data_IF_678308411747
#
_entry.id   IF_678308411747
#
_cell.length_a   1.000
_cell.length_b   1.000
_cell.length_c   1.000
_cell.angle_alpha   90.00
_cell.angle_beta   90.00
_cell.angle_gamma   90.00
#
_symmetry.space_group_name_H-M   'P 1'
#
loop_
_entity.id
_entity.type
_entity.pdbx_description
1 polymer ?
#
# COMPACT_ATOMS: atom_id res chain seq x y z
N UNK A 1 30.24 8.70 16.39
CA UNK A 1 30.23 7.38 16.28
C UNK A 1 28.91 6.98 16.11
N UNK A 2 28.37 7.11 17.39
CA UNK A 2 26.78 6.89 17.99
C UNK A 2 25.89 6.93 16.69
N UNK A 3 25.96 8.29 16.15
CA UNK A 3 24.85 8.69 15.13
C UNK A 3 25.64 7.97 14.16
N UNK A 4 26.43 7.73 13.60
CA UNK A 4 26.78 6.62 12.24
C UNK A 4 26.29 5.81 12.30
N UNK A 5 26.30 4.71 13.61
CA UNK A 5 25.42 3.51 14.16
C UNK A 5 24.24 3.16 13.96
N UNK A 6 23.45 4.83 14.71
CA UNK A 6 21.90 5.10 14.45
C UNK A 6 21.40 5.27 12.85
N UNK A 7 22.56 5.50 12.26
CA UNK A 7 21.89 5.68 11.25
C UNK A 7 22.04 4.18 10.00
N UNK A 8 22.59 3.47 10.42
CA UNK A 8 23.18 2.21 9.95
C UNK A 8 22.17 1.35 10.21
N UNK A 9 21.45 1.62 11.96
CA UNK A 9 20.42 0.51 12.35
C UNK A 9 19.42 -0.10 11.42
N UNK A 10 18.57 1.04 10.66
CA UNK A 10 17.19 1.07 9.27
C UNK A 10 17.79 0.07 8.69
N UNK A 11 19.19 0.06 7.91
CA UNK A 11 19.39 -0.56 6.62
C UNK A 11 19.90 -2.40 7.57
N UNK A 12 20.60 -2.57 8.67
CA UNK A 12 20.56 -3.35 9.40
C UNK A 12 19.35 -4.52 9.85
N UNK A 13 18.49 -3.90 9.97
CA UNK A 13 17.20 -4.31 10.25
C UNK A 13 15.98 -4.76 8.94
N UNK A 14 16.27 -3.92 8.03
CA UNK A 14 16.39 -4.00 6.73
C UNK A 14 16.79 -5.67 6.00
N UNK A 15 17.93 -5.30 6.31
CA UNK A 15 18.66 -6.40 5.62
C UNK A 15 18.88 -8.32 6.53
N UNK A 16 18.38 -7.92 7.97
CA UNK A 16 18.13 -9.56 8.22
C UNK A 16 16.94 -9.55 7.68
N UNK A 17 15.70 -8.62 7.89
CA UNK A 17 14.72 -9.13 7.36
C UNK A 17 14.57 -9.94 5.69
N UNK A 18 15.39 -9.06 5.12
CA UNK A 18 15.35 -9.94 3.69
C UNK A 18 16.11 -11.41 3.99
N UNK A 19 16.87 -11.31 4.37
CA UNK A 19 18.12 -12.46 4.85
C UNK A 19 16.88 -13.41 5.53
N UNK A 20 16.33 -13.30 6.17
CA UNK A 20 15.03 -14.16 6.99
C UNK A 20 14.29 -14.65 6.00
N UNK A 21 13.69 -13.83 4.58
CA UNK A 21 12.80 -14.27 3.91
C UNK A 21 13.38 -14.97 2.97
N UNK A 22 14.58 -14.65 2.87
CA UNK A 22 15.49 -15.93 1.41
C UNK A 22 15.88 -17.00 2.33
N UNK A 23 15.71 -17.43 3.59
CA UNK A 23 16.16 -18.43 3.98
C UNK A 23 14.28 -19.01 4.04
N UNK A 24 13.35 -18.43 4.39
CA UNK A 24 12.33 -19.19 4.41
C UNK A 24 12.24 -19.87 2.85
N UNK A 25 12.39 -18.82 2.03
CA UNK A 25 12.16 -19.14 0.30
C UNK A 25 12.77 -20.45 -0.05
N UNK A 26 13.90 -20.11 0.21
CA UNK A 26 14.98 -21.66 0.26
C UNK A 26 14.33 -22.65 0.92
N UNK A 27 13.91 -22.49 1.92
CA UNK A 27 13.56 -23.59 2.73
C UNK A 27 11.87 -24.39 2.89
N UNK A 28 11.06 -23.02 1.43
CA UNK A 28 10.53 -23.94 0.76
C UNK A 28 10.38 -24.32 -0.39
N UNK A 29 11.65 -24.17 -0.81
CA UNK A 29 12.04 -25.08 -1.86
C UNK A 29 12.45 -26.65 -1.41
N UNK A 30 13.10 -26.32 -0.29
CA UNK A 30 13.46 -27.78 0.20
C UNK A 30 11.92 -28.75 0.34
N UNK A 31 10.77 -27.63 1.48
CA UNK A 31 9.81 -28.61 1.31
C UNK A 31 8.80 -29.59 -0.06
N UNK A 32 9.25 -28.55 -0.63
CA UNK A 32 9.04 -28.80 -2.00
C UNK A 32 9.24 -30.45 -2.81
N UNK A 33 10.64 -30.35 -2.77
CA UNK A 33 11.60 -31.31 -2.94
C UNK A 33 11.20 -31.90 -2.88
N UNK A 34 10.80 -32.47 -0.97
CA UNK A 34 10.37 -33.29 -0.30
C UNK A 34 9.22 -33.74 -0.57
N UNK A 35 7.88 -33.38 -1.20
CA UNK A 35 6.87 -33.42 -1.28
C UNK A 35 5.68 -33.17 0.07
N UNK A 36 5.98 -32.44 0.80
CA UNK A 36 5.55 -32.40 2.56
C UNK A 36 4.69 -31.21 2.49
N UNK A 37 3.15 -31.98 2.39
CA UNK A 37 2.03 -31.13 2.93
C UNK A 37 1.64 -29.86 1.89
N UNK A 38 2.02 -29.55 0.56
CA UNK A 38 2.22 -28.56 -0.27
C UNK A 38 0.38 -28.92 -0.25
N UNK A 39 0.13 -27.50 -0.91
CA UNK A 39 -1.45 -27.40 -1.23
C UNK A 39 -1.34 -27.58 -3.48
N UNK A 40 -1.64 -28.52 -3.44
CA UNK A 40 -1.69 -28.99 -5.07
C UNK A 40 -3.04 -28.47 -5.95
N UNK A 41 -3.57 -27.40 -6.88
CA UNK A 41 -4.23 -27.58 -7.62
C UNK A 41 -4.98 -28.91 -8.39
N UNK A 42 -5.79 -28.90 -8.51
CA UNK A 42 -6.80 -30.12 -9.14
C UNK A 42 -7.61 -29.87 -9.90
N UNK A 43 -8.19 -30.46 -11.25
CA UNK A 43 -9.51 -29.37 -12.28
C UNK A 43 -10.64 -30.32 -11.03
N UNK A 44 -11.55 -29.17 -11.27
CA UNK A 44 -12.83 -29.08 -10.54
C UNK A 44 -12.85 -28.62 -8.99
N UNK A 45 -11.23 -27.93 -8.94
CA UNK A 45 -11.64 -27.30 -7.13
C UNK A 45 -11.52 -25.94 -7.40
N UNK A 46 -12.16 -25.19 -6.00
CA UNK A 46 -11.53 -23.56 -7.20
C UNK A 46 -9.84 -23.36 -6.46
N UNK A 47 -9.65 -22.56 -7.27
CA UNK A 47 -8.34 -21.95 -7.11
C UNK A 47 -7.95 -21.16 -5.98
N UNK A 48 -7.08 -21.61 -4.90
CA UNK A 48 -6.90 -20.42 -3.56
C UNK A 48 -5.92 -20.09 -4.07
N UNK A 49 -5.78 -18.79 -3.85
CA UNK A 49 -5.15 -17.62 -4.24
C UNK A 49 -4.53 -16.76 -2.82
N UNK A 50 -3.63 -16.43 -2.54
CA UNK A 50 -3.09 -15.74 -1.80
C UNK A 50 -2.73 -14.13 -2.38
N UNK A 51 -3.60 -13.29 -1.67
CA UNK A 51 -3.27 -11.85 -2.17
C UNK A 51 -2.47 -11.30 -0.89
N UNK A 52 -1.47 -10.34 -1.46
CA UNK A 52 -0.45 -10.05 -0.25
C UNK A 52 0.12 -8.75 -1.03
N UNK A 53 -0.27 -7.49 0.14
CA UNK A 53 -0.01 -5.96 -0.35
C UNK A 53 -0.29 -5.39 1.04
N UNK A 54 -0.24 -3.77 0.71
CA UNK A 54 -0.79 -2.88 1.49
C UNK A 54 -2.05 -2.77 2.20
N UNK A 55 -3.01 -3.74 2.91
CA UNK A 55 -3.66 -3.92 3.09
C UNK A 55 -4.68 -3.37 4.38
N UNK A 56 -6.00 -2.87 4.15
CA UNK A 56 -6.36 -2.45 5.68
C UNK A 56 -6.30 -1.69 6.49
N UNK A 57 -5.24 -0.85 5.77
CA UNK A 57 -4.83 0.27 6.66
C UNK A 57 -6.03 1.65 6.43
N UNK A 58 -6.86 0.99 5.73
CA UNK A 58 -7.82 2.68 4.94
C UNK A 58 -7.03 3.20 3.92
N UNK A 59 -6.07 2.75 3.50
CA UNK A 59 -5.49 3.46 2.15
C UNK A 59 -6.12 3.54 1.17
N UNK A 60 -7.08 4.51 0.49
CA UNK A 60 -7.78 4.73 -0.43
C UNK A 60 -7.26 4.04 -1.87
N UNK A 61 -6.13 4.74 -2.12
CA UNK A 61 -5.54 3.88 -3.32
C UNK A 61 -5.05 2.67 -3.36
N UNK A 62 -4.85 2.01 -2.32
CA UNK A 62 -4.41 0.42 -1.97
C UNK A 62 -5.28 -0.36 -2.41
N UNK A 63 -6.58 -0.31 -1.07
CA UNK A 63 -7.81 -0.58 -1.22
C UNK A 63 -8.72 -0.92 -2.63
N UNK A 64 -9.02 0.35 -2.78
CA UNK A 64 -9.31 0.52 -4.42
C UNK A 64 -8.74 -0.46 -5.25
N UNK A 65 -7.42 -0.49 -5.43
CA UNK A 65 -6.76 -1.56 -6.56
C UNK A 65 -6.74 -3.03 -6.03
N UNK A 66 -7.22 -3.49 -4.73
CA UNK A 66 -7.02 -4.98 -4.83
C UNK A 66 -8.83 -5.03 -4.93
N UNK A 67 -9.59 -4.20 -4.13
CA UNK A 67 -11.09 -4.37 -4.64
C UNK A 67 -11.25 -4.84 -6.29
N UNK A 68 -10.48 -3.99 -6.80
CA UNK A 68 -10.77 -4.28 -7.98
C UNK A 68 -9.92 -5.41 -8.98
N UNK A 69 -8.93 -5.50 -8.17
CA UNK A 69 -8.14 -6.82 -8.25
C UNK A 69 -9.17 -8.31 -8.14
N UNK A 70 -9.65 -8.00 -6.92
CA UNK A 70 -10.64 -8.64 -6.53
C UNK A 70 -11.58 -9.43 -7.85
N UNK A 71 -12.64 -8.57 -8.31
CA UNK A 71 -13.40 -7.84 -9.10
C UNK A 71 -13.15 -8.76 -10.28
N UNK A 72 -11.74 -8.46 -10.57
CA UNK A 72 -10.91 -8.84 -12.30
C UNK A 72 -10.89 -10.05 -11.78
N UNK A 73 -10.07 -11.10 -11.03
CA UNK A 73 -10.13 -12.04 -10.94
C UNK A 73 -11.34 -13.31 -10.85
N UNK A 74 -12.37 -12.77 -10.27
CA UNK A 74 -13.63 -13.50 -10.61
C UNK A 74 -14.18 -13.46 -11.60
N UNK A 75 -13.74 -12.37 -11.86
CA UNK A 75 -14.91 -12.01 -13.38
C UNK A 75 -13.79 -12.74 -14.45
N UNK A 76 -12.53 -13.35 -14.84
CA UNK A 76 -11.56 -13.64 -15.47
C UNK A 76 -11.98 -15.58 -14.78
N UNK A 77 -11.65 -16.15 -13.62
CA UNK A 77 -11.66 -17.26 -13.29
C UNK A 77 -13.07 -17.20 -12.92
N UNK A 78 -14.13 -17.00 -12.57
CA UNK A 78 -15.44 -17.65 -12.43
C UNK A 78 -15.16 -17.18 -10.93
N UNK A 79 -16.94 -16.88 -10.41
CA UNK A 79 -16.78 -16.60 -9.00
C UNK A 79 -16.79 -17.96 -8.15
N UNK A 80 -17.74 -19.37 -8.70
CA UNK A 80 -17.42 -20.36 -7.82
C UNK A 80 -15.83 -20.69 -8.38
N UNK A 81 -15.39 -20.50 -8.61
CA UNK A 81 -14.10 -21.42 -9.34
C UNK A 81 -12.44 -20.77 -8.43
N UNK A 82 -12.97 -19.71 -7.99
CA UNK A 82 -11.40 -19.27 -7.15
C UNK A 82 -12.31 -18.71 -5.55
N UNK A 83 -11.02 -19.36 -4.81
CA UNK A 83 -11.03 -18.85 -3.41
C UNK A 83 -10.24 -18.03 -3.17
N UNK A 84 -10.39 -16.63 -2.37
CA UNK A 84 -9.44 -15.62 -2.46
C UNK A 84 -9.31 -15.71 -0.85
N UNK A 85 -8.04 -15.56 0.01
CA UNK A 85 -7.69 -15.11 0.98
C UNK A 85 -6.56 -13.62 0.62
N UNK A 86 -6.88 -12.84 1.67
CA UNK A 86 -6.13 -11.49 1.49
C UNK A 86 -5.22 -11.30 2.95
N UNK A 87 -4.10 -10.83 2.96
CA UNK A 87 -3.56 -10.34 4.10
C UNK A 87 -3.76 -9.06 4.74
N UNK A 88 -4.40 -8.64 5.37
CA UNK A 88 -4.88 -7.85 6.30
C UNK A 88 -3.99 -6.65 7.01
N UNK A 89 -3.90 -5.50 7.65
CA UNK A 89 -3.14 -4.85 8.42
C UNK A 89 -4.34 -4.84 9.49
N UNK A 90 -5.14 -4.65 9.31
CA UNK A 90 -6.37 -5.03 10.24
C UNK A 90 -7.92 -5.05 9.76
N UNK A 91 -8.51 -6.51 10.17
CA UNK A 91 -9.63 -7.00 9.17
C UNK A 91 -10.98 -5.42 9.28
N UNK A 92 -10.76 -5.26 10.86
CA UNK A 92 -12.50 -4.27 10.83
C UNK A 92 -12.13 -3.34 10.16
N UNK A 93 -10.60 -2.40 9.90
CA UNK A 93 -10.51 -1.11 9.10
C UNK A 93 -10.95 -1.62 6.98
N UNK A 94 -10.78 -3.09 7.01
CA UNK A 94 -10.94 -3.26 5.55
C UNK A 94 -12.46 -4.03 5.77
N UNK A 95 -13.26 -3.93 6.83
CA UNK A 95 -14.95 -4.63 6.79
C UNK A 95 -15.32 -3.91 5.76
N UNK A 96 -16.15 -4.61 4.78
CA UNK A 96 -16.82 -4.40 3.88
C UNK A 96 -16.40 -4.17 2.75
N UNK A 97 -14.92 -4.48 2.53
CA UNK A 97 -14.27 -3.80 1.63
C UNK A 97 -14.09 -4.94 0.35
N UNK A 98 -13.87 -5.94 0.48
CA UNK A 98 -13.33 -7.33 0.32
C UNK A 98 -14.53 -8.36 0.57
N UNK A 99 -16.02 -8.26 -0.31
CA UNK A 99 -16.86 -9.23 -0.20
C UNK A 99 -16.54 -10.19 -0.67
N UNK A 100 -16.81 -11.64 0.12
CA UNK A 100 -16.27 -13.30 0.09
C UNK A 100 -14.92 -13.55 -0.07
N UNK A 101 -14.14 -12.84 0.97
CA UNK A 101 -12.72 -12.70 0.43
C UNK A 101 -12.08 -12.68 2.36
N UNK A 102 -11.09 -14.29 2.41
CA UNK A 102 -11.11 -14.53 3.58
C UNK A 102 -9.51 -13.56 3.78
N UNK A 103 -10.16 -12.85 5.39
CA UNK A 103 -8.91 -11.84 5.53
C UNK A 103 -7.73 -12.53 7.30
N UNK A 104 -6.69 -12.66 6.78
CA UNK A 104 -5.80 -13.07 7.55
C UNK A 104 -4.79 -11.69 8.21
N UNK A 105 -5.08 -11.45 9.48
CA UNK A 105 -3.84 -10.39 9.93
C UNK A 105 -2.78 -10.79 9.67
N UNK A 106 -1.90 -10.26 9.10
CA UNK A 106 -0.79 -10.16 8.94
C UNK A 106 0.34 -9.64 10.19
N UNK A 107 1.01 -10.31 10.65
CA UNK A 107 2.33 -10.07 11.72
C UNK A 107 3.08 -9.09 11.16
N UNK A 108 3.71 -8.69 12.30
CA UNK A 108 4.66 -7.50 12.34
C UNK A 108 6.39 -8.32 11.94
N UNK A 109 6.36 -9.69 12.02
CA UNK A 109 7.11 -10.41 11.85
C UNK A 109 6.71 -11.60 10.69
N UNK A 110 6.90 -11.90 9.17
CA UNK A 110 6.49 -12.23 8.53
C UNK A 110 6.80 -13.35 7.46
N UNK A 111 8.32 -13.45 7.74
CA UNK A 111 9.31 -14.50 7.03
C UNK A 111 8.65 -16.19 7.47
N UNK A 112 8.21 -16.65 8.28
CA UNK A 112 7.79 -17.82 8.61
C UNK A 112 6.41 -17.95 8.54
N UNK A 113 5.34 -17.02 8.89
CA UNK A 113 4.13 -16.79 8.45
C UNK A 113 3.81 -17.06 6.92
N UNK A 114 4.33 -16.52 6.33
CA UNK A 114 4.66 -16.47 4.56
C UNK A 114 5.06 -18.01 4.44
N UNK A 115 6.18 -18.43 4.67
CA UNK A 115 6.48 -19.91 5.00
C UNK A 115 5.28 -20.96 4.78
N UNK A 116 4.51 -21.13 6.18
CA UNK A 116 3.50 -21.62 6.17
C UNK A 116 1.93 -21.42 5.30
N UNK A 117 1.72 -19.88 5.13
CA UNK A 117 0.88 -19.38 4.20
C UNK A 117 0.77 -19.83 2.96
N UNK A 118 1.75 -19.49 2.19
CA UNK A 118 1.80 -19.66 0.73
C UNK A 118 1.67 -21.23 0.48
N UNK A 119 2.13 -22.12 0.95
CA UNK A 119 1.91 -23.49 1.32
C UNK A 119 0.65 -24.09 1.15
N UNK A 120 -0.33 -23.60 1.78
CA UNK A 120 -1.57 -23.61 2.26
C UNK A 120 -2.72 -23.77 0.71
N UNK A 121 -1.93 -22.22 -0.03
CA UNK A 121 -2.63 -21.84 -1.44
C UNK A 121 -2.09 -22.39 -2.94
N UNK A 122 -2.49 -22.43 -3.53
CA UNK A 122 -2.25 -22.71 -5.15
C UNK A 122 -1.45 -21.74 -5.94
N UNK A 123 -1.03 -20.70 -5.41
CA UNK A 123 -0.67 -19.09 -5.65
C UNK A 123 -1.07 -17.97 -5.18
N UNK A 124 0.11 -17.15 -5.37
CA UNK A 124 0.20 -15.83 -4.45
C UNK A 124 0.02 -14.73 -5.67
N UNK A 125 -0.65 -13.50 -5.42
CA UNK A 125 -1.05 -12.22 -5.94
C UNK A 125 -0.68 -11.68 -5.56
N UNK A 126 0.74 -10.87 -5.40
CA UNK A 126 1.42 -9.68 -5.26
C UNK A 126 0.22 -8.47 -5.75
N UNK A 127 -0.69 -7.68 -4.74
CA UNK A 127 -1.40 -6.99 -5.28
C UNK A 127 -1.39 -5.20 -4.55
N UNK A 128 -0.06 -4.55 -5.22
CA UNK A 128 0.52 -3.45 -4.59
C UNK A 128 0.87 -2.55 -5.63
N UNK A 129 0.62 -1.35 -6.24
CA UNK A 129 1.50 -0.66 -7.03
C UNK A 129 2.81 -0.41 -6.80
N UNK A 130 2.85 0.49 -5.18
CA UNK A 130 3.85 0.53 -4.83
C UNK A 130 5.02 -0.79 -4.58
N UNK A 131 4.94 -1.64 -5.46
CA UNK A 131 5.83 -3.02 -4.97
C UNK A 131 6.89 -3.43 -5.08
N UNK A 132 7.84 -3.05 -5.85
CA UNK A 132 9.33 -3.00 -6.36
C UNK A 132 10.19 -1.72 -6.05
N UNK A 133 9.73 -0.74 -4.44
CA UNK A 133 10.91 0.40 -4.54
C UNK A 133 10.99 0.54 -2.96
N UNK A 134 12.22 1.21 -2.71
CA UNK A 134 12.41 1.77 -1.21
C UNK A 134 12.21 2.95 -0.58
N UNK A 135 11.28 3.54 -1.63
CA UNK A 135 10.57 5.27 -1.14
C UNK A 135 9.97 4.75 -0.35
N UNK A 136 8.79 4.01 0.01
CA UNK A 136 8.03 3.60 0.83
C UNK A 136 8.71 2.91 2.16
N UNK A 137 8.84 1.98 2.19
CA UNK A 137 9.69 0.68 3.04
C UNK A 137 10.45 -0.10 2.26
N UNK A 138 11.39 -0.81 2.68
CA UNK A 138 12.20 -2.23 1.94
C UNK A 138 11.34 -3.05 2.27
N UNK A 139 10.89 -3.13 3.46
CA UNK A 139 10.11 -4.14 4.07
C UNK A 139 8.84 -4.46 3.38
N UNK A 140 7.84 -3.56 3.02
CA UNK A 140 6.87 -4.33 2.51
C UNK A 140 7.72 -4.75 0.74
N UNK A 141 8.35 -4.12 0.22
CA UNK A 141 9.07 -5.05 -0.90
C UNK A 141 9.10 -6.08 -0.74
N UNK A 142 9.76 -6.69 0.21
CA UNK A 142 10.20 -7.88 0.75
C UNK A 142 9.15 -8.92 1.45
N UNK A 143 7.95 -8.35 1.35
CA UNK A 143 6.62 -8.56 2.12
C UNK A 143 6.12 -9.62 0.67
N UNK A 144 6.20 -8.62 0.32
CA UNK A 144 5.52 -8.83 -1.77
C UNK A 144 6.36 -10.11 -2.39
N UNK A 145 7.92 -9.58 -2.66
CA UNK A 145 9.09 -10.27 -2.97
C UNK A 145 9.31 -11.78 -2.67
N UNK A 146 9.18 -11.42 -1.67
CA UNK A 146 9.43 -12.64 -0.75
C UNK A 146 8.23 -13.72 -0.91
N UNK A 147 6.97 -13.14 -0.61
CA UNK A 147 5.37 -14.07 -1.07
C UNK A 147 5.93 -15.01 -2.63
N UNK A 148 5.99 -14.13 -3.42
CA UNK A 148 6.01 -14.44 -4.82
C UNK A 148 7.36 -15.71 -5.14
N UNK A 149 8.47 -15.10 -4.22
CA UNK A 149 9.61 -15.90 -4.35
C UNK A 149 9.42 -17.60 -3.30
N UNK A 150 9.04 -17.42 -2.63
CA UNK A 150 7.87 -18.77 -2.06
C UNK A 150 7.32 -19.38 -2.78
N UNK A 151 6.24 -18.65 -3.94
CA UNK A 151 5.49 -19.21 -4.83
C UNK A 151 6.37 -19.64 -5.99
N UNK A 152 7.09 -19.06 -6.12
CA UNK A 152 8.44 -19.51 -7.15
C UNK A 152 8.99 -20.64 -6.99
N UNK A 153 9.59 -20.89 -5.10
CA UNK A 153 10.41 -21.88 -4.68
C UNK A 153 9.32 -23.43 -4.74
N UNK A 154 8.14 -23.18 -4.66
CA UNK A 154 7.12 -24.48 -4.21
C UNK A 154 6.31 -24.70 -6.01
N UNK A 155 7.18 -24.16 -7.11
CA UNK A 155 6.51 -24.30 -8.55
C UNK A 155 4.76 -23.88 -8.55
N UNK A 156 4.42 -22.86 -8.11
CA UNK A 156 2.79 -21.85 -7.73
C UNK A 156 3.07 -20.87 -8.77
N UNK A 157 1.48 -21.00 -8.92
CA UNK A 157 1.53 -19.48 -9.58
C UNK A 157 2.44 -18.29 -8.28
N UNK A 158 2.63 -17.48 -9.17
CA UNK A 158 3.16 -15.98 -8.59
C UNK A 158 3.35 -15.00 -9.38
N UNK A 159 2.66 -14.04 -9.21
CA UNK A 159 1.90 -13.07 -10.23
C UNK A 159 1.97 -11.58 -9.36
N UNK A 160 2.66 -10.62 -9.72
CA UNK A 160 2.81 -9.42 -9.74
C UNK A 160 1.73 -8.62 -9.90
N UNK A 161 0.50 -7.63 -9.56
CA UNK A 161 -0.94 -7.50 -11.16
C UNK A 161 -0.61 -6.13 -10.26
N UNK A 162 -0.39 -5.25 -11.77
CA UNK A 162 -0.45 -3.46 -11.04
C UNK A 162 0.63 -3.05 -10.66
N UNK A 163 1.98 -3.48 -10.72
CA UNK A 163 2.74 -3.40 -9.50
C UNK A 163 3.18 -1.85 -10.60
N UNK A 164 4.22 -1.43 -9.81
CA UNK A 164 5.34 0.28 -10.21
C UNK A 164 6.58 -0.66 -9.62
N UNK A 165 7.44 -0.51 -10.20
CA UNK A 165 9.03 -0.34 -9.65
C UNK A 165 9.56 0.86 -9.70
N UNK A 166 10.45 1.19 -9.29
CA UNK A 166 10.86 2.60 -9.17
C UNK A 166 12.56 2.17 -8.23
N UNK A 167 13.00 2.94 -7.80
CA UNK A 167 14.50 3.18 -6.96
C UNK A 167 14.51 2.07 -6.28
N UNK A 168 15.52 1.07 -6.00
CA UNK A 168 15.55 0.65 -4.44
C UNK A 168 17.03 0.36 -4.19
N UNK A 169 17.38 0.01 -3.13
CA UNK A 169 18.76 0.36 -2.57
C UNK A 169 19.47 -1.28 -2.90
N UNK A 170 20.54 -1.66 -2.25
CA UNK A 170 21.26 -2.27 -3.67
C UNK A 170 21.01 -4.08 -3.30
N UNK A 171 20.94 -3.88 -1.16
CA UNK A 171 20.52 -5.38 -1.20
C UNK A 171 19.26 -5.31 -1.72
N UNK A 172 17.56 -4.79 -1.62
CA UNK A 172 16.97 -4.90 -2.02
C UNK A 172 16.62 -5.00 -3.46
N UNK A 173 17.57 -4.81 -4.58
CA UNK A 173 17.90 -5.10 -5.87
C UNK A 173 18.18 -6.70 -6.03
N UNK A 174 18.82 -6.53 -5.59
CA UNK A 174 19.52 -8.29 -5.50
C UNK A 174 18.54 -8.95 -4.76
N UNK A 175 17.74 -8.82 -3.79
CA UNK A 175 16.78 -9.42 -3.13
C UNK A 175 15.57 -9.85 -4.15
N UNK A 176 15.35 -8.84 -4.89
CA UNK A 176 13.90 -9.11 -5.76
C UNK A 176 14.91 -9.81 -7.07
N UNK A 177 15.73 -9.74 -7.42
CA UNK A 177 16.44 -10.05 -8.73
C UNK A 177 16.11 -11.60 -8.33
N UNK A 178 16.74 -11.80 -7.21
CA UNK A 178 16.67 -13.37 -6.48
C UNK A 178 15.51 -14.38 -6.49
N UNK A 179 14.51 -13.66 -5.94
CA UNK A 179 13.22 -13.89 -5.34
C UNK A 179 12.57 -13.83 -6.59
N UNK A 180 12.45 -12.91 -7.63
CA UNK A 180 11.57 -12.80 -8.70
C UNK A 180 11.46 -13.14 -10.01
N UNK A 181 12.69 -13.56 -10.36
CA UNK A 181 12.58 -14.49 -11.76
C UNK A 181 11.79 -15.41 -11.99
N UNK A 182 10.88 -16.17 -11.47
CA UNK A 182 10.17 -16.89 -12.31
C UNK A 182 8.49 -16.36 -11.77
N UNK A 183 8.46 -15.16 -11.72
CA UNK A 183 7.60 -14.71 -11.47
C UNK A 183 6.80 -13.73 -12.64
N UNK A 184 5.58 -14.09 -12.94
CA UNK A 184 4.53 -13.29 -13.98
C UNK A 184 4.30 -11.73 -13.89
N UNK A 185 4.61 -10.27 -13.83
CA UNK A 185 4.74 -9.52 -13.38
C UNK A 185 3.97 -8.29 -14.17
N UNK A 186 2.47 -7.76 -14.11
CA UNK A 186 2.17 -6.95 -15.06
C UNK A 186 2.21 -5.73 -14.31
N UNK A 187 2.85 -4.67 -15.25
CA UNK A 187 3.10 -3.37 -14.71
C UNK A 187 2.20 -2.64 -15.26
N UNK A 188 1.89 -1.10 -14.19
CA UNK A 188 1.21 -0.37 -14.73
C UNK A 188 1.78 1.16 -15.54
N UNK A 189 2.89 0.99 -15.84
CA UNK A 189 3.86 1.84 -16.59
C UNK A 189 5.23 1.51 -16.86
N UNK A 190 5.35 1.98 -18.03
CA UNK A 190 6.66 1.59 -18.64
C UNK A 190 7.94 1.60 -18.03
N UNK A 191 8.18 3.09 -17.41
CA UNK A 191 9.47 2.82 -15.92
C UNK A 191 9.20 1.79 -15.28
N UNK A 192 8.22 1.18 -14.79
CA UNK A 192 8.64 -0.04 -14.15
C UNK A 192 9.04 -1.48 -15.11
N UNK A 193 8.38 -1.28 -16.11
CA UNK A 193 9.10 -2.49 -16.95
C UNK A 193 10.51 -2.28 -17.17
N UNK A 194 11.14 -1.28 -18.22
CA UNK A 194 12.70 -0.64 -17.69
C UNK A 194 13.26 -1.30 -16.33
N UNK A 195 12.75 -0.86 -15.32
CA UNK A 195 13.35 -1.05 -14.05
C UNK A 195 13.41 -2.80 -14.00
N UNK A 196 12.63 -3.36 -14.10
CA UNK A 196 12.43 -5.13 -13.83
C UNK A 196 13.13 -5.67 -14.94
N UNK A 197 13.34 -4.95 -15.96
CA UNK A 197 14.49 -5.49 -17.21
C UNK A 197 15.51 -5.58 -16.56
N UNK A 198 15.93 -4.72 -16.15
CA UNK A 198 17.37 -4.83 -15.37
C UNK A 198 17.91 -5.72 -14.50
N UNK A 199 16.55 -5.90 -14.25
CA UNK A 199 16.74 -7.19 -12.55
C UNK A 199 16.57 -8.08 -13.24
N UNK A 200 15.68 -8.56 -14.68
CA UNK A 200 15.93 -9.69 -15.42
C UNK A 200 14.97 -10.48 -14.86
N UNK A 201 13.52 -9.19 -14.23
CA UNK A 201 12.21 -9.76 -14.02
C UNK A 201 11.61 -9.73 -15.22
N UNK A 202 10.79 -10.98 -15.88
CA UNK A 202 10.25 -10.98 -16.59
C UNK A 202 9.01 -10.11 -16.21
N UNK A 203 8.39 -8.78 -17.07
CA UNK A 203 7.15 -8.18 -17.11
C UNK A 203 6.49 -7.95 -18.31
N UNK A 204 5.07 -7.68 -17.79
CA UNK A 204 3.85 -6.87 -18.94
C UNK A 204 3.27 -5.94 -18.66
N UNK A 205 3.60 -5.32 -19.94
CA UNK A 205 2.58 -3.86 -19.41
C UNK A 205 0.84 -4.10 -19.88
N UNK A 206 0.54 -3.08 -18.70
CA UNK A 206 -1.04 -3.33 -18.52
C UNK A 206 -0.98 -1.90 -17.88
N UNK A 207 -2.43 -1.89 -17.02
CA UNK A 207 -2.90 -0.45 -16.87
C UNK A 207 -3.01 -0.21 -15.26
N UNK A 208 -3.35 0.75 -14.36
CA UNK A 208 -3.65 0.59 -13.34
C UNK A 208 -4.63 0.09 -13.15
N UNK A 209 -5.06 -1.03 -12.05
CA UNK A 209 -5.96 -2.28 -11.68
C UNK A 209 -6.94 -1.23 -11.20
N UNK A 210 -6.93 0.21 -10.93
CA UNK A 210 -8.51 0.95 -10.35
C UNK A 210 -8.96 1.15 -11.70
N UNK A 211 -8.43 1.28 -13.06
CA UNK A 211 -9.21 2.34 -13.66
C UNK A 211 -10.34 1.98 -13.81
N UNK A 212 -10.88 0.86 -13.68
CA UNK A 212 -12.28 0.45 -13.74
C UNK A 212 -13.05 0.15 -12.26
N UNK A 213 -12.50 1.11 -11.25
CA UNK A 213 -13.36 0.93 -10.08
C UNK A 213 -14.58 1.42 -9.96
N UNK A 214 -15.52 0.91 -9.33
CA UNK A 214 -16.81 1.67 -9.12
C UNK A 214 -16.90 1.93 -8.06
N UNK A 215 -16.97 3.22 -8.12
CA UNK A 215 -17.31 4.16 -6.54
C UNK A 215 -18.70 4.15 -6.45
N UNK A 216 -19.44 4.58 -4.77
CA UNK A 216 -20.46 5.18 -4.67
C UNK A 216 -21.13 5.89 -6.02
N UNK A 217 -22.32 5.87 -6.39
CA UNK A 217 -22.76 6.76 -7.25
C UNK A 217 -23.27 7.99 -6.83
N UNK A 218 -22.93 8.83 -7.88
CA UNK A 218 -22.94 10.40 -7.70
C UNK A 218 -24.14 11.27 -7.09
N UNK A 219 -25.28 10.64 -6.85
CA UNK A 219 -25.85 11.31 -5.43
C UNK A 219 -25.42 10.96 -4.37
N UNK A 220 -24.58 10.20 -4.08
CA UNK A 220 -23.86 10.04 -2.51
C UNK A 220 -22.57 10.84 -2.68
N UNK A 221 -22.07 10.95 -3.42
CA UNK A 221 -20.85 12.25 -3.50
C UNK A 221 -21.42 13.73 -3.05
N UNK A 222 -22.55 13.89 -3.90
CA UNK A 222 -23.34 15.01 -3.75
C UNK A 222 -23.79 15.12 -2.70
N UNK A 223 -24.68 14.38 -2.07
CA UNK A 223 -25.28 14.39 -1.01
C UNK A 223 -24.11 14.78 0.56
N UNK A 224 -23.11 14.18 0.13
CA UNK A 224 -21.71 14.33 1.45
C UNK A 224 -21.32 15.98 0.97
N UNK A 225 -20.73 16.25 -0.12
CA UNK A 225 -20.82 17.67 -0.50
C UNK A 225 -21.57 18.65 -0.01
N UNK A 226 -22.84 18.73 -0.63
CA UNK A 226 -24.05 19.56 -0.02
C UNK A 226 -24.30 19.60 1.81
N UNK A 227 -23.86 18.41 2.65
CA UNK A 227 -23.94 18.33 4.15
C UNK A 227 -22.71 19.05 4.26
N UNK A 228 -21.52 19.57 3.51
CA UNK A 228 -20.23 20.03 3.81
C UNK A 228 -20.50 21.72 3.36
N UNK A 229 -21.68 22.20 2.93
CA UNK A 229 -21.91 23.33 2.40
C UNK A 229 -22.06 23.72 0.82
N UNK A 230 -21.63 22.67 0.11
CA UNK A 230 -21.85 22.64 -1.37
C UNK A 230 -23.36 23.23 -1.97
N UNK A 231 -23.62 24.20 -2.90
CA UNK A 231 -24.68 24.19 -3.49
C UNK A 231 -24.78 24.02 -5.03
N UNK A 232 -23.68 23.55 -5.20
CA UNK A 232 -23.83 23.20 -7.23
C UNK A 232 -22.06 24.30 -8.11
N UNK A 233 -21.80 25.04 -7.42
CA UNK A 233 -20.35 25.41 -7.49
C UNK A 233 -19.33 24.69 -8.15
N UNK A 234 -18.80 24.69 -9.06
CA UNK A 234 -16.93 23.73 -9.35
C UNK A 234 -16.56 23.52 -8.07
N UNK A 235 -16.22 21.97 -8.19
CA UNK A 235 -15.91 21.54 -7.13
C UNK A 235 -14.42 21.50 -6.97
N UNK A 236 -13.34 22.31 -6.13
CA UNK A 236 -12.39 21.86 -6.12
C UNK A 236 -11.47 21.11 -5.07
N UNK A 237 -10.77 20.19 -5.60
CA UNK A 237 -10.52 18.92 -4.73
C UNK A 237 -8.86 18.96 -4.49
N UNK A 238 -8.37 18.91 -3.31
CA UNK A 238 -7.26 19.06 -2.48
C UNK A 238 -6.95 18.38 -1.83
N UNK A 239 -5.65 17.16 -2.25
CA UNK A 239 -5.11 16.06 -1.74
C UNK A 239 -3.86 16.26 -0.71
N UNK A 240 -3.36 17.14 0.11
CA UNK A 240 -2.32 17.57 0.68
C UNK A 240 -1.93 16.37 1.67
N UNK A 241 -0.67 16.08 1.78
CA UNK A 241 -0.20 15.20 2.06
C UNK A 241 1.18 15.44 3.34
N UNK A 242 1.57 14.74 4.32
CA UNK A 242 2.99 15.17 5.22
C UNK A 242 4.02 14.53 4.05
N UNK A 243 4.86 14.97 3.05
CA UNK A 243 5.58 14.67 2.06
C UNK A 243 6.78 14.13 2.96
N UNK A 244 7.20 14.79 4.06
CA UNK A 244 8.43 14.77 4.85
C UNK A 244 7.97 13.39 5.66
N UNK A 245 7.44 12.36 6.17
CA UNK A 245 7.19 11.37 6.74
C UNK A 245 7.92 9.98 5.90
N UNK A 246 7.92 9.94 4.71
CA UNK A 246 8.32 9.29 3.90
C UNK A 246 10.25 9.23 3.51
N UNK A 247 10.86 7.94 3.60
CA UNK A 247 10.31 6.91 3.45
C UNK A 247 10.49 6.48 5.35
N UNK A 248 9.47 5.28 5.90
CA UNK A 248 9.40 5.25 6.66
C UNK A 248 10.89 3.90 6.68
N UNK A 249 11.31 4.66 7.95
CA UNK A 249 12.73 3.37 8.65
C UNK A 249 12.71 2.83 9.66
N UNK A 250 13.28 1.66 10.18
CA UNK A 250 13.04 1.36 11.32
C UNK A 250 13.85 1.82 12.19
N UNK A 251 13.19 1.56 13.41
CA UNK A 251 14.22 2.51 14.71
C UNK A 251 14.19 1.32 15.88
N UNK A 252 14.66 0.51 16.26
CA UNK A 252 14.63 -0.59 17.03
C UNK A 252 15.18 -0.03 18.36
N UNK A 253 15.70 1.01 18.45
CA UNK A 253 16.28 1.50 19.25
C UNK A 253 15.01 2.46 20.21
N UNK A 254 14.60 2.96 19.85
CA UNK A 254 12.89 3.80 20.23
C UNK A 254 12.13 2.87 20.85
N UNK A 255 11.84 1.64 19.85
CA UNK A 255 10.47 0.34 20.29
C UNK A 255 10.97 -0.10 21.38
N UNK A 256 12.38 0.02 22.21
CA UNK A 256 12.57 -0.85 23.41
C UNK A 256 12.54 0.24 24.26
N UNK A 257 13.03 1.46 24.23
CA UNK A 257 12.50 2.87 24.65
C UNK A 257 10.90 3.25 25.52
N UNK A 258 10.20 2.97 24.49
CA UNK A 258 8.72 3.59 24.25
C UNK A 258 7.72 2.30 24.81
N UNK A 259 8.74 0.90 24.80
CA UNK A 259 7.96 -0.62 25.57
C UNK A 259 8.48 -0.24 27.05
N UNK A 260 9.66 0.51 27.22
CA UNK A 260 9.96 0.82 28.85
C UNK A 260 9.53 2.09 29.46
N UNK A 261 8.61 2.91 28.90
CA UNK A 261 7.94 4.01 29.27
C UNK A 261 6.47 4.43 28.69
N UNK A 262 5.50 3.11 28.31
CA UNK A 262 4.51 3.58 28.45
C UNK A 262 4.25 4.33 27.48
N UNK A 263 4.75 5.12 26.85
CA UNK A 263 3.94 6.67 26.00
C UNK A 263 4.69 6.07 24.46
N UNK A 264 2.58 5.83 24.18
CA UNK A 264 2.42 6.24 22.90
C UNK A 264 2.40 7.43 21.63
N UNK A 265 3.37 7.82 21.88
CA UNK A 265 3.24 9.11 20.88
C UNK A 265 2.67 9.32 19.66
N UNK A 266 2.21 10.31 18.99
CA UNK A 266 1.84 10.55 17.80
C UNK A 266 2.66 10.42 16.32
N UNK A 267 3.75 9.87 16.40
CA UNK A 267 4.60 9.31 15.34
C UNK A 267 5.10 8.15 14.91
N UNK A 268 3.94 7.16 15.61
CA UNK A 268 4.13 5.26 15.85
C UNK A 268 3.79 5.14 14.47
N UNK A 269 4.05 4.58 13.02
CA UNK A 269 3.50 4.04 12.16
C UNK A 269 3.16 2.52 12.41
N UNK A 270 3.92 1.77 13.06
CA UNK A 270 3.92 0.36 13.88
C UNK A 270 5.04 -0.25 14.40
N UNK A 271 4.74 -0.76 15.63
CA UNK A 271 5.93 -0.73 16.86
C UNK A 271 7.14 -1.08 16.40
N UNK A 272 7.60 -1.60 15.48
CA UNK A 272 9.38 -1.03 15.25
C UNK A 272 9.44 0.07 14.10
N UNK A 273 8.87 0.63 13.44
CA UNK A 273 8.86 1.51 12.32
C UNK A 273 8.84 3.18 12.97
N UNK A 274 9.56 4.25 13.02
CA UNK A 274 8.94 5.46 12.77
C UNK A 274 9.59 6.38 12.01
N UNK A 275 8.50 7.47 11.50
CA UNK A 275 8.91 8.67 10.61
C UNK A 275 10.19 9.26 11.10
N UNK A 276 11.17 9.69 10.44
CA UNK A 276 11.84 10.82 10.40
C UNK A 276 11.39 12.19 10.66
N UNK A 277 10.89 12.95 11.38
CA UNK A 277 10.34 14.46 11.23
C UNK A 277 11.44 15.42 12.89
N UNK A 278 11.79 16.05 11.82
CA UNK A 278 12.51 16.83 13.01
C UNK A 278 12.30 18.82 12.69
N UNK A 279 12.86 19.69 13.22
CA UNK A 279 12.50 20.74 13.21
C UNK A 279 12.52 21.38 11.95
N UNK A 280 13.42 20.99 10.96
CA UNK A 280 14.05 21.16 9.78
C UNK A 280 12.87 20.37 8.73
N UNK A 281 12.49 19.29 9.03
CA UNK A 281 11.48 18.50 8.06
C UNK A 281 9.92 19.45 8.74
N UNK A 282 9.73 19.68 9.92
CA UNK A 282 8.38 20.50 10.48
C UNK A 282 8.09 21.58 9.61
N UNK A 283 9.31 23.06 9.42
CA UNK A 283 9.53 23.92 8.77
C UNK A 283 9.28 23.91 7.50
N UNK A 284 9.61 23.30 6.86
CA UNK A 284 9.76 22.80 5.72
C UNK A 284 8.23 22.04 5.24
N UNK A 285 7.19 21.37 5.87
CA UNK A 285 6.34 21.26 6.38
C UNK A 285 5.19 22.16 6.19
N UNK A 286 5.46 23.08 6.98
CA UNK A 286 5.09 23.96 7.07
C UNK A 286 4.86 25.35 5.89
N UNK A 287 6.25 25.57 5.05
CA UNK A 287 6.42 25.86 4.38
C UNK A 287 5.63 25.39 2.58
N UNK A 288 5.62 24.20 3.02
CA UNK A 288 4.68 23.37 1.92
C UNK A 288 2.88 23.64 2.06
N UNK A 289 2.65 23.66 2.80
CA UNK A 289 0.81 23.85 3.43
C UNK A 289 0.99 25.19 3.35
N UNK A 290 1.68 26.31 3.34
CA UNK A 290 1.29 27.95 3.38
C UNK A 290 1.18 28.00 1.71
N UNK A 291 2.50 27.32 1.02
CA UNK A 291 2.62 27.67 -0.47
C UNK A 291 1.11 27.34 -1.10
N UNK A 292 0.46 25.72 -0.76
CA UNK A 292 -0.33 25.46 -1.28
C UNK A 292 -1.71 25.98 -0.64
N UNK A 293 -1.77 26.49 0.58
CA UNK A 293 -2.90 27.69 1.16
C UNK A 293 -3.41 28.92 -0.37
N UNK A 294 -1.96 29.09 0.12
CA UNK A 294 -1.61 30.62 -1.19
C UNK A 294 -1.88 30.43 -2.58
N UNK A 295 -1.42 29.30 -2.54
CA UNK A 295 -1.97 29.15 -3.98
C UNK A 295 -3.48 28.42 -4.55
N UNK A 296 -4.35 28.00 -3.40
CA UNK A 296 -5.57 27.79 -3.47
C UNK A 296 -6.34 29.34 -3.24
N UNK A 297 -6.09 29.73 -2.47
CA UNK A 297 -6.95 30.53 -1.42
C UNK A 297 -7.86 31.41 -3.11
N UNK A 298 -7.60 31.89 -3.95
CA UNK A 298 -7.83 32.43 -5.02
C UNK A 298 -8.82 31.59 -5.74
N UNK A 299 -9.56 30.39 -5.51
CA UNK A 299 -10.02 29.51 -5.92
C UNK A 299 -11.33 29.37 -5.11
N UNK A 300 -11.58 30.13 -4.00
CA UNK A 300 -12.53 29.98 -3.06
C UNK A 300 -13.82 30.68 -3.31
N UNK A 301 -13.32 31.96 -3.90
CA UNK A 301 -14.65 32.71 -4.92
C UNK A 301 -15.29 31.82 -5.97
N UNK A 302 -14.29 30.82 -6.76
CA UNK A 302 -14.55 30.23 -7.86
C UNK A 302 -15.55 28.68 -8.07
N UNK A 303 -14.70 28.37 -6.77
CA UNK A 303 -14.90 26.90 -6.52
C UNK A 303 -15.53 26.21 -4.95
N UNK A 304 -15.89 25.67 -4.77
CA UNK A 304 -16.18 24.72 -3.97
C UNK A 304 -14.64 24.05 -3.15
N UNK A 305 -14.04 24.71 -2.47
CA UNK A 305 -12.49 24.10 -2.22
C UNK A 305 -12.94 22.58 -1.00
N UNK A 306 -12.95 21.78 -1.24
CA UNK A 306 -12.57 20.32 -0.39
C UNK A 306 -11.32 19.76 -0.42
N UNK A 307 -11.18 19.17 1.12
CA UNK A 307 -9.89 18.68 1.31
C UNK A 307 -9.88 16.86 1.67
N UNK A 308 -9.16 16.23 0.34
CA UNK A 308 -9.77 14.73 1.05
C UNK A 308 -8.04 14.02 1.45
N UNK A 309 -8.31 13.15 2.24
CA UNK A 309 -7.21 12.41 2.76
C UNK A 309 -7.45 11.40 2.47
N UNK A 310 -6.86 10.35 1.77
CA UNK A 310 -6.54 9.11 1.34
C UNK A 310 -6.13 8.00 2.33
N UNK A 311 -5.41 8.13 3.42
CA UNK A 311 -5.36 7.57 4.42
C UNK A 311 -5.74 8.18 5.69
N UNK A 312 -5.74 7.39 6.56
CA UNK A 312 -5.44 8.45 8.47
C UNK A 312 -4.63 9.57 8.45
N UNK A 313 -3.62 9.15 7.62
CA UNK A 313 -2.38 9.68 8.33
C UNK A 313 -2.32 11.41 7.71
N UNK A 314 -3.02 11.33 6.46
CA UNK A 314 -3.52 12.12 5.73
C UNK A 314 -3.95 13.69 6.52
N UNK A 315 -4.95 13.06 7.88
CA UNK A 315 -5.95 14.04 8.40
C UNK A 315 -5.10 15.26 8.68
N UNK A 316 -4.13 15.59 9.46
CA UNK A 316 -3.27 16.33 9.86
C UNK A 316 -3.14 17.87 8.78
N UNK A 317 -2.60 16.68 7.55
CA UNK A 317 -2.57 17.92 6.46
C UNK A 317 -3.68 18.86 6.39
N UNK A 318 -4.80 17.53 6.28
CA UNK A 318 -6.38 18.07 5.75
C UNK A 318 -6.69 19.44 6.18
N UNK A 319 -6.70 19.38 7.81
CA UNK A 319 -7.10 20.17 9.07
C UNK A 319 -5.74 21.21 9.26
N UNK A 320 -4.39 21.30 9.09
CA UNK A 320 -3.78 22.10 8.82
C UNK A 320 -4.02 23.00 7.59
N UNK A 321 -4.21 22.39 6.53
CA UNK A 321 -4.60 23.18 5.23
C UNK A 321 -5.95 24.20 5.51
N UNK A 322 -6.81 22.98 6.23
CA UNK A 322 -8.39 23.60 6.21
C UNK A 322 -8.51 24.99 7.13
N UNK A 323 -7.44 25.18 8.37
CA UNK A 323 -7.45 26.25 8.78
C UNK A 323 -6.92 27.17 8.12
N UNK A 324 -5.88 26.90 7.23
CA UNK A 324 -5.14 28.16 6.72
C UNK A 324 -6.41 28.82 5.32
N UNK A 325 -7.19 27.94 4.98
CA UNK A 325 -8.18 28.33 4.25
C UNK A 325 -9.56 28.86 4.61
N UNK A 326 -9.52 28.77 5.96
CA UNK A 326 -10.69 29.52 6.64
C UNK A 326 -11.77 28.58 6.48
N UNK A 327 -11.40 27.10 7.63
CA UNK A 327 -12.17 26.40 7.64
C UNK A 327 -12.93 24.77 6.17
N UNK A 328 -11.90 24.99 5.66
CA UNK A 328 -12.50 24.14 3.86
C UNK A 328 -12.98 22.84 4.42
N UNK A 329 -14.41 22.31 4.00
CA UNK A 329 -15.06 21.17 4.54
C UNK A 329 -13.65 19.94 4.14
N UNK A 330 -13.34 18.91 5.21
CA UNK A 330 -12.56 17.80 4.68
C UNK A 330 -13.31 16.33 4.32
N UNK A 331 -12.63 15.12 4.07
CA UNK A 331 -13.28 14.32 3.91
C UNK A 331 -11.57 13.08 4.12
N UNK A 332 -11.82 12.70 5.08
CA UNK A 332 -10.55 11.28 5.35
C UNK A 332 -11.36 10.18 5.51
N UNK A 333 -10.40 9.23 4.87
CA UNK A 333 -10.72 7.70 4.54
C UNK A 333 -10.71 7.08 6.09
N UNK A 334 -10.59 7.43 7.44
CA UNK A 334 -10.94 6.89 8.71
C UNK A 334 -13.00 7.42 8.90
N UNK A 335 -13.17 8.07 8.41
CA UNK A 335 -14.67 8.66 8.53
C UNK A 335 -15.63 8.72 7.12
N UNK A 336 -14.49 8.16 6.04
CA UNK A 336 -15.30 8.02 5.09
C UNK A 336 -14.76 6.27 4.23
N UNK A 337 -15.70 6.08 3.13
CA UNK A 337 -15.55 4.79 2.41
C UNK A 337 -14.13 5.45 1.43
N UNK A 338 -13.99 4.01 1.09
CA UNK A 338 -13.10 3.91 -0.79
C UNK A 338 -14.15 4.44 -2.02
N UNK A 339 -15.47 3.67 -1.43
CA UNK A 339 -16.21 3.88 -2.46
C UNK A 339 -17.16 5.33 -2.39
N UNK A 340 -17.33 6.14 -0.91
CA UNK A 340 -17.47 7.43 -0.93
C UNK A 340 -16.34 8.74 -1.39
N UNK A 341 -15.03 8.08 -0.81
CA UNK A 341 -14.07 9.09 -1.30
C UNK A 341 -13.76 8.92 -2.93
N UNK A 342 -13.56 8.13 -3.73
CA UNK A 342 -13.17 7.82 -5.11
C UNK A 342 -14.68 8.65 -5.83
N UNK A 343 -15.96 8.47 -5.02
CA UNK A 343 -16.88 9.34 -6.01
C UNK A 343 -16.86 10.61 -5.45
N UNK A 344 -16.20 11.45 -4.52
CA UNK A 344 -16.39 12.81 -4.31
C UNK A 344 -15.13 13.26 -5.66
N UNK A 345 -13.90 12.45 -5.53
CA UNK A 345 -13.26 12.94 -6.57
C UNK A 345 -13.38 13.12 -7.93
N UNK A 346 -14.54 11.76 -8.17
CA UNK A 346 -15.25 11.99 -9.70
C UNK A 346 -16.44 13.25 -9.50
N UNK A 347 -16.47 13.82 -8.98
CA UNK A 347 -17.28 15.27 -8.81
C UNK A 347 -16.56 16.63 -8.95
N UNK A 348 -15.15 16.29 -8.85
CA UNK A 348 -14.13 17.46 -8.72
C UNK A 348 -13.89 17.58 -10.48
N UNK A 349 -13.62 19.14 -10.60
CA UNK A 349 -13.37 19.71 -11.92
C UNK A 349 -11.80 19.88 -11.78
N UNK A 350 -11.55 20.40 -10.90
CA UNK A 350 -10.06 19.99 -10.97
C UNK A 350 -9.36 19.34 -9.08
N UNK A 351 -8.77 18.97 -9.64
CA UNK A 351 -7.99 18.01 -8.22
C UNK A 351 -6.56 18.11 -8.45
N UNK A 352 -5.97 18.87 -6.95
CA UNK A 352 -4.65 19.30 -7.09
C UNK A 352 -4.44 18.29 -5.96
N UNK A 353 -3.26 16.95 -6.11
CA UNK A 353 -2.87 16.16 -5.15
C UNK A 353 -1.63 16.43 -5.12
N UNK A 354 -0.77 16.00 -4.07
CA UNK A 354 0.55 15.74 -3.73
C UNK A 354 0.70 14.17 -3.06
N UNK A 355 -0.22 13.36 -3.78
CA UNK A 355 -0.80 11.86 -3.13
C UNK A 355 -0.92 11.38 -4.84
N UNK A 356 -0.20 10.18 -5.06
CA UNK A 356 0.20 9.75 -6.39
C UNK A 356 -0.59 8.70 -6.26
N UNK A 357 -1.26 7.96 -5.66
CA UNK A 357 -2.04 6.39 -5.96
C UNK A 357 -3.63 6.50 -5.67
#
# INVERSE_FOLDING_TARGET
>A
MIRAWLEKQPALADLALEAATLAAVEAARVRHAVGDGEATWRPGEALRLLLVGYLGTRNTGADVRVAEMIRQLRWILGEDRVDLTALTSDARLSAGYFPGVRQLKLPDLYPTFLYGETAKHHGVIACEGSMFKSKFANALTTLMAGALGMANAQNKLSVGYGAEAGAMDASLRAFVRRTCQGSYVVVRNRASADVLTELGVRSFLGTDTAWTFDPAPPARARALLRAAGWDGEPVLVVCPINPFWWPVRPKAGRALVDRLRGAAGAEHYRSLYYHRFDDADRERYERYLDALAKAVAPYRERAFVVLVGMERLDRRACEALGERLGGAPTFVSDEHTMFDLVAILREAKVLVSSRYH
#
